data_IF_808933613249
#
_entry.id   IF_808933613249
#
_cell.length_a   1.000
_cell.length_b   1.000
_cell.length_c   1.000
_cell.angle_alpha   90.00
_cell.angle_beta   90.00
_cell.angle_gamma   90.00
#
_symmetry.space_group_name_H-M   'P 1'
#
loop_
_entity.id
_entity.type
_entity.pdbx_description
1 polymer ?
#
# COMPACT_ATOMS: atom_id res chain seq x y z
N UNK A 1 24.46 -4.70 39.55
CA UNK A 1 23.72 -5.55 39.34
C UNK A 1 24.22 -6.01 37.89
N UNK A 2 24.43 -7.69 38.41
CA UNK A 2 25.13 -8.52 37.13
C UNK A 2 24.38 -8.94 35.99
N UNK A 3 24.36 -8.50 35.45
CA UNK A 3 23.66 -9.07 33.81
C UNK A 3 23.92 -10.68 33.74
N UNK A 4 22.85 -11.35 34.06
CA UNK A 4 23.27 -12.68 33.53
C UNK A 4 23.13 -13.25 31.89
N UNK A 5 24.11 -13.98 31.70
CA UNK A 5 24.17 -15.34 30.51
C UNK A 5 22.41 -14.98 29.50
N UNK A 6 21.57 -15.59 30.50
CA UNK A 6 20.51 -14.94 29.51
C UNK A 6 19.70 -13.75 29.26
N UNK A 7 20.16 -12.41 30.32
CA UNK A 7 19.64 -11.13 29.34
C UNK A 7 20.39 -11.03 28.83
N UNK A 8 21.59 -11.22 28.56
CA UNK A 8 22.48 -10.37 27.40
C UNK A 8 22.13 -11.10 26.13
N UNK A 9 21.62 -12.32 26.12
CA UNK A 9 21.13 -13.17 24.62
C UNK A 9 19.68 -12.59 24.51
N UNK A 10 18.86 -12.23 25.46
CA UNK A 10 17.55 -11.35 25.38
C UNK A 10 18.10 -9.89 24.33
N UNK A 11 18.89 -9.59 25.25
CA UNK A 11 18.90 -8.12 24.57
C UNK A 11 19.80 -8.25 23.05
N UNK A 12 20.61 -8.56 23.08
CA UNK A 12 21.09 -8.68 21.25
C UNK A 12 20.17 -9.50 21.00
N UNK A 13 18.86 -10.50 21.06
CA UNK A 13 17.94 -10.84 19.89
C UNK A 13 16.89 -9.73 19.93
N UNK A 14 17.10 -8.84 20.88
CA UNK A 14 15.87 -7.34 20.68
C UNK A 14 16.62 -6.52 19.87
N UNK A 15 18.10 -6.58 20.01
CA UNK A 15 18.34 -5.58 18.62
C UNK A 15 18.41 -5.45 17.76
N UNK A 16 18.48 -7.19 17.24
CA UNK A 16 18.35 -7.87 15.83
C UNK A 16 17.02 -7.62 15.54
N UNK A 17 16.52 -8.09 16.07
CA UNK A 17 14.83 -7.77 15.94
C UNK A 17 14.41 -6.41 15.61
N UNK A 18 15.09 -5.70 16.55
CA UNK A 18 14.61 -3.96 15.79
C UNK A 18 15.37 -3.54 14.58
N UNK A 19 16.89 -3.70 14.54
CA UNK A 19 17.36 -3.37 13.05
C UNK A 19 16.66 -4.27 11.82
N UNK A 20 16.03 -5.61 12.35
CA UNK A 20 15.44 -6.10 11.21
C UNK A 20 13.87 -4.93 11.08
N UNK A 21 13.44 -4.82 11.94
CA UNK A 21 12.18 -3.49 11.47
C UNK A 21 12.64 -2.19 10.83
N UNK A 22 13.62 -2.02 11.43
CA UNK A 22 13.91 -0.69 10.84
C UNK A 22 14.29 -0.94 9.52
N UNK A 23 14.93 -1.85 9.03
CA UNK A 23 15.30 -2.43 7.74
C UNK A 23 14.13 -2.44 7.17
N UNK A 24 12.74 -2.64 7.71
CA UNK A 24 11.48 -2.90 6.59
C UNK A 24 11.14 -1.46 6.86
N UNK A 25 11.16 -0.92 8.28
CA UNK A 25 10.45 0.26 8.09
C UNK A 25 11.31 1.53 7.20
N UNK A 26 12.13 1.45 7.17
CA UNK A 26 13.09 2.24 5.62
C UNK A 26 12.51 1.46 4.33
N UNK A 27 11.95 0.67 4.05
CA UNK A 27 11.96 -0.34 2.40
C UNK A 27 10.45 0.62 2.40
N UNK A 28 9.75 0.40 3.52
CA UNK A 28 8.14 0.98 3.78
C UNK A 28 8.09 2.42 3.58
N UNK A 29 9.36 3.45 4.09
CA UNK A 29 8.97 4.59 4.08
C UNK A 29 9.11 4.90 2.74
N UNK A 30 10.35 4.50 1.72
CA UNK A 30 10.78 4.87 0.50
C UNK A 30 9.32 4.09 -0.45
N UNK A 31 8.96 3.32 -0.34
CA UNK A 31 7.85 2.89 -1.22
C UNK A 31 6.46 3.45 -1.37
N UNK A 32 6.13 3.83 -0.04
CA UNK A 32 5.17 5.03 0.21
C UNK A 32 5.68 6.54 -0.78
N UNK A 33 6.99 7.19 -0.28
CA UNK A 33 7.40 8.00 -0.97
C UNK A 33 6.58 8.04 -2.15
N UNK A 34 7.86 7.25 -2.82
CA UNK A 34 7.30 6.98 -3.99
C UNK A 34 6.20 6.97 -4.52
N UNK A 35 4.86 6.04 -4.47
CA UNK A 35 3.66 6.15 -4.23
C UNK A 35 2.97 7.58 -3.93
N UNK A 36 3.55 8.36 -3.14
CA UNK A 36 3.25 9.74 -3.44
C UNK A 36 3.55 10.93 -4.24
N UNK A 37 4.66 10.53 -4.60
CA UNK A 37 5.49 11.38 -6.14
C UNK A 37 4.61 10.82 -7.31
N UNK A 38 3.87 9.78 -7.03
CA UNK A 38 3.02 9.87 -8.47
C UNK A 38 2.24 10.34 -9.05
N UNK A 39 1.61 11.33 -8.00
CA UNK A 39 0.68 12.16 -7.89
C UNK A 39 1.00 13.40 -8.95
N UNK A 40 2.36 13.69 -8.41
CA UNK A 40 3.21 15.27 -8.99
C UNK A 40 3.56 14.72 -10.43
N UNK A 41 4.04 13.39 -10.40
CA UNK A 41 4.66 12.98 -12.19
C UNK A 41 3.55 12.89 -13.21
N UNK A 42 2.44 12.18 -12.27
CA UNK A 42 1.18 12.36 -13.35
C UNK A 42 0.95 13.96 -13.87
N UNK A 43 0.82 14.86 -12.86
CA UNK A 43 0.23 16.33 -12.91
C UNK A 43 1.63 17.00 -14.08
N UNK A 44 2.65 16.80 -13.70
CA UNK A 44 3.56 17.42 -14.39
C UNK A 44 3.81 16.88 -15.55
N UNK A 45 2.93 15.90 -16.08
CA UNK A 45 3.32 14.61 -17.23
C UNK A 45 4.47 14.74 -17.50
N UNK A 46 5.59 14.45 -16.66
CA UNK A 46 6.95 13.75 -16.59
C UNK A 46 6.85 12.20 -16.61
N UNK A 47 6.80 11.80 -18.23
CA UNK A 47 5.97 10.44 -18.55
C UNK A 47 7.61 9.52 -18.31
N UNK A 48 8.90 10.28 -18.74
CA UNK A 48 10.09 10.07 -18.40
C UNK A 48 10.52 9.71 -16.40
N UNK A 49 9.97 10.63 -16.18
CA UNK A 49 10.40 10.34 -14.60
C UNK A 49 9.52 8.86 -13.71
N UNK A 50 8.29 9.04 -14.57
CA UNK A 50 7.09 7.89 -14.43
C UNK A 50 8.02 6.32 -14.45
N UNK A 51 8.29 6.40 -15.83
CA UNK A 51 9.58 5.01 -16.41
C UNK A 51 10.54 4.81 -15.18
N UNK A 52 11.25 6.29 -14.94
CA UNK A 52 12.24 5.58 -13.80
C UNK A 52 12.07 5.10 -12.88
N UNK A 53 10.70 6.13 -11.91
CA UNK A 53 10.40 5.20 -11.14
C UNK A 53 9.98 3.84 -10.93
N UNK A 54 8.61 3.40 -11.97
CA UNK A 54 8.86 2.38 -12.28
C UNK A 54 9.94 1.36 -12.24
N UNK A 55 11.22 1.47 -12.95
CA UNK A 55 12.13 0.45 -12.84
C UNK A 55 13.02 0.88 -11.57
N UNK A 56 12.98 1.81 -10.80
CA UNK A 56 13.65 1.43 -9.47
C UNK A 56 12.52 1.01 -8.53
N UNK A 57 11.37 0.97 -8.49
CA UNK A 57 10.92 0.47 -7.98
C UNK A 57 10.86 -0.65 -7.86
N UNK A 58 11.16 -1.79 -8.58
CA UNK A 58 11.30 -3.44 -8.89
C UNK A 58 12.50 -3.79 -7.91
N UNK A 59 13.47 -2.69 -7.59
CA UNK A 59 14.84 -2.86 -7.33
C UNK A 59 14.54 -2.59 -5.58
N UNK A 60 13.71 -1.92 -5.55
CA UNK A 60 13.86 -1.30 -3.67
C UNK A 60 13.68 -2.37 -3.34
N UNK A 61 12.86 -3.33 -2.92
CA UNK A 61 13.26 -4.59 -2.08
C UNK A 61 13.97 -5.49 -1.86
N UNK A 62 14.86 -5.67 -2.78
CA UNK A 62 16.11 -6.18 -2.84
C UNK A 62 17.16 -5.72 -2.26
N UNK A 63 17.40 -4.63 -2.92
CA UNK A 63 18.32 -3.35 -2.41
C UNK A 63 17.95 -3.36 -0.58
N UNK A 64 16.79 -2.81 -0.28
CA UNK A 64 16.58 -2.79 1.45
C UNK A 64 17.00 -4.29 2.07
N UNK A 65 16.60 -5.17 0.82
CA UNK A 65 17.17 -6.62 1.98
C UNK A 65 18.31 -6.31 1.98
N UNK A 66 19.28 -6.11 1.08
CA UNK A 66 20.72 -6.58 1.13
C UNK A 66 20.98 -5.32 1.93
N UNK A 67 20.85 -4.21 2.22
CA UNK A 67 21.03 -3.36 3.30
C UNK A 67 21.03 -3.90 4.62
N UNK A 68 19.92 -4.61 5.20
CA UNK A 68 19.74 -4.69 6.25
C UNK A 68 20.70 -6.38 6.06
N UNK A 69 20.95 -7.33 5.50
CA UNK A 69 21.84 -7.93 5.63
C UNK A 69 23.15 -7.84 5.83
N UNK A 70 23.38 -6.49 5.08
CA UNK A 70 25.34 -6.19 5.24
C UNK A 70 25.05 -5.28 6.90
N UNK A 71 24.24 -4.94 7.08
CA UNK A 71 23.91 -4.41 8.34
C UNK A 71 24.11 -4.88 9.44
N UNK A 72 23.11 -6.00 9.41
CA UNK A 72 23.05 -7.04 10.50
C UNK A 72 24.75 -7.97 10.93
N UNK A 73 24.79 -8.34 9.33
CA UNK A 73 26.46 -9.02 9.37
C UNK A 73 27.62 -7.85 10.30
N UNK A 74 27.82 -6.80 9.46
CA UNK A 74 28.38 -5.74 10.27
C UNK A 74 28.70 -5.35 11.71
N UNK A 75 27.22 -5.52 12.31
CA UNK A 75 27.08 -4.95 13.28
C UNK A 75 27.07 -5.97 15.18
N UNK A 76 26.39 -7.27 14.35
CA UNK A 76 25.77 -8.36 14.82
C UNK A 76 26.86 -9.89 14.70
N UNK A 77 27.66 -10.12 13.77
CA UNK A 77 28.28 -10.60 13.21
C UNK A 77 27.03 -11.97 13.18
N UNK A 78 26.16 -11.87 12.43
CA UNK A 78 25.14 -12.83 12.12
C UNK A 78 25.31 -13.91 11.88
N UNK A 79 26.66 -14.18 10.94
CA UNK A 79 26.86 -15.24 10.32
C UNK A 79 27.26 -16.66 11.54
N UNK A 80 27.77 -15.94 12.39
CA UNK A 80 28.16 -16.57 13.63
C UNK A 80 27.42 -16.95 14.66
N UNK A 81 26.46 -16.39 14.60
CA UNK A 81 25.33 -16.37 15.71
C UNK A 81 24.70 -18.08 15.48
N UNK A 82 24.49 -18.25 16.85
CA UNK A 82 23.54 -20.04 16.64
C UNK A 82 22.38 -20.16 16.25
N UNK A 83 21.80 -21.22 15.75
CA UNK A 83 20.42 -21.18 15.05
C UNK A 83 19.80 -21.40 16.40
N UNK A 84 19.59 -21.61 17.52
CA UNK A 84 19.15 -21.29 18.77
C UNK A 84 18.49 -19.68 18.86
N UNK A 85 19.55 -18.99 18.88
CA UNK A 85 19.46 -17.48 18.90
C UNK A 85 18.42 -16.88 17.96
N UNK A 86 17.92 -17.48 16.66
CA UNK A 86 17.56 -16.95 15.83
C UNK A 86 15.28 -17.46 15.88
N UNK A 87 15.53 -18.22 16.75
CA UNK A 87 14.23 -18.75 17.38
C UNK A 87 14.14 -16.95 18.68
N UNK A 88 14.97 -16.73 18.96
CA UNK A 88 14.59 -15.59 20.23
C UNK A 88 14.29 -13.96 19.29
N UNK A 89 15.49 -14.07 18.39
CA UNK A 89 15.20 -12.79 17.40
C UNK A 89 13.51 -12.56 17.14
N UNK A 90 13.14 -13.92 15.99
CA UNK A 90 12.11 -13.88 15.84
C UNK A 90 10.54 -13.89 16.80
N UNK A 91 10.94 -14.45 18.20
CA UNK A 91 9.86 -14.26 19.04
C UNK A 91 9.93 -12.43 19.33
N UNK A 92 11.35 -12.00 20.14
CA UNK A 92 11.48 -10.24 20.09
C UNK A 92 10.35 -9.60 19.12
N UNK A 93 10.91 -10.37 17.26
CA UNK A 93 10.30 -9.73 16.30
C UNK A 93 8.78 -9.53 16.81
N UNK A 94 8.27 -10.76 16.57
CA UNK A 94 6.78 -10.57 17.08
C UNK A 94 5.76 -9.63 18.19
N UNK A 95 6.49 -9.49 19.25
CA UNK A 95 6.30 -8.77 20.40
C UNK A 95 6.35 -7.18 19.71
N UNK A 96 7.73 -7.12 18.53
CA UNK A 96 7.55 -5.66 18.15
C UNK A 96 6.53 -5.86 17.06
N UNK A 97 5.73 -6.36 16.44
CA UNK A 97 5.05 -6.52 15.57
C UNK A 97 3.51 -6.35 16.10
N UNK A 98 2.94 -6.71 17.18
CA UNK A 98 1.63 -6.79 18.14
C UNK A 98 0.61 -4.98 17.85
N UNK A 99 1.32 -4.03 17.72
CA UNK A 99 0.84 -2.48 17.03
C UNK A 99 1.04 -2.56 15.84
N UNK A 100 1.68 -3.07 15.05
CA UNK A 100 2.40 -2.63 13.83
C UNK A 100 1.39 -2.56 12.61
N UNK A 101 1.16 -1.60 12.33
CA UNK A 101 0.03 -1.62 10.91
C UNK A 101 -0.06 -2.07 9.64
N UNK A 102 1.02 -3.42 9.49
CA UNK A 102 1.70 -3.61 8.06
C UNK A 102 2.61 -5.18 8.69
N UNK A 103 2.01 -5.75 9.57
CA UNK A 103 2.92 -7.31 9.95
C UNK A 103 3.34 -8.10 9.26
N UNK A 104 2.35 -8.74 8.37
CA UNK A 104 2.54 -9.37 7.37
C UNK A 104 3.86 -9.27 6.38
N UNK A 105 3.85 -7.67 6.23
CA UNK A 105 5.13 -6.92 5.01
C UNK A 105 6.21 -7.29 6.10
N UNK A 106 6.38 -7.14 7.51
CA UNK A 106 7.20 -7.18 7.85
C UNK A 106 7.82 -8.85 7.99
N UNK A 107 6.87 -9.46 8.37
CA UNK A 107 7.00 -11.14 8.22
C UNK A 107 7.71 -11.74 7.03
N UNK A 108 7.68 -10.92 6.17
CA UNK A 108 7.85 -11.46 4.80
C UNK A 108 9.10 -10.66 4.47
N UNK A 109 9.46 -9.62 5.08
CA UNK A 109 11.13 -9.05 5.16
C UNK A 109 12.00 -9.47 5.95
N UNK A 110 11.51 -10.09 7.51
CA UNK A 110 12.10 -11.10 8.13
C UNK A 110 12.44 -12.32 7.73
N UNK A 111 11.46 -13.14 7.04
CA UNK A 111 12.08 -14.40 6.26
C UNK A 111 12.99 -13.84 5.08
N UNK A 112 12.83 -12.99 4.22
CA UNK A 112 13.44 -12.99 3.22
C UNK A 112 15.22 -12.59 3.88
N UNK A 113 15.36 -11.84 4.70
CA UNK A 113 16.79 -11.23 5.24
C UNK A 113 17.09 -12.53 5.85
N UNK A 114 16.39 -13.58 6.71
CA UNK A 114 17.02 -14.37 7.78
C UNK A 114 17.28 -15.83 6.69
N UNK A 115 16.35 -15.60 5.79
CA UNK A 115 16.84 -17.02 4.53
C UNK A 115 18.29 -16.55 4.01
N UNK A 116 18.51 -15.27 3.80
CA UNK A 116 20.21 -14.89 2.60
C UNK A 116 20.86 -15.27 4.27
N UNK A 117 20.71 -15.06 5.48
CA UNK A 117 21.80 -15.07 6.41
C UNK A 117 22.71 -16.46 6.50
N UNK A 118 21.07 -16.95 6.82
CA UNK A 118 21.01 -18.40 7.08
C UNK A 118 21.41 -19.63 6.14
N UNK A 119 21.93 -19.16 4.99
CA UNK A 119 21.84 -19.92 3.79
C UNK A 119 21.40 -20.97 3.68
N UNK A 120 20.58 -21.37 2.26
CA UNK A 120 19.44 -22.07 1.51
C UNK A 120 19.24 -23.15 2.21
N UNK A 121 20.35 -23.90 3.64
CA UNK A 121 20.47 -25.17 4.15
C UNK A 121 19.18 -25.09 4.88
N UNK A 122 18.40 -24.16 5.86
CA UNK A 122 17.93 -23.87 6.82
C UNK A 122 16.48 -23.28 5.98
N UNK A 123 15.32 -24.70 6.04
CA UNK A 123 14.26 -24.35 5.92
C UNK A 123 13.65 -24.96 7.26
N UNK A 124 13.57 -25.12 8.00
CA UNK A 124 13.22 -25.72 9.55
C UNK A 124 11.67 -24.04 9.53
N UNK A 125 10.76 -24.77 9.79
CA UNK A 125 9.51 -23.67 10.30
C UNK A 125 9.74 -22.82 11.01
N UNK A 126 10.13 -23.62 12.49
CA UNK A 126 10.37 -22.68 13.51
C UNK A 126 11.35 -21.37 13.50
N UNK A 127 11.83 -21.31 12.38
CA UNK A 127 12.46 -19.41 12.11
C UNK A 127 12.27 -18.76 11.35
N UNK A 128 11.11 -19.78 10.73
CA UNK A 128 10.06 -18.72 9.95
C UNK A 128 8.49 -18.24 9.99
N UNK A 129 8.64 -17.56 9.47
CA UNK A 129 6.99 -17.05 9.35
C UNK A 129 5.73 -17.45 8.70
N UNK A 130 5.64 -18.75 9.02
CA UNK A 130 4.94 -19.67 7.50
C UNK A 130 3.47 -19.58 7.98
N UNK A 131 3.23 -19.49 8.83
CA UNK A 131 1.83 -18.65 9.14
C UNK A 131 1.83 -17.20 9.85
N UNK A 132 0.93 -15.90 9.45
CA UNK A 132 0.92 -15.33 10.29
C UNK A 132 0.90 -15.19 11.42
N UNK A 133 1.66 -14.35 12.26
CA UNK A 133 1.83 -13.91 13.59
C UNK A 133 0.78 -13.35 14.33
N UNK A 134 0.56 -12.51 13.81
CA UNK A 134 0.06 -10.95 14.08
C UNK A 134 -1.65 -11.30 13.29
N UNK A 135 -2.67 -10.92 13.90
CA UNK A 135 -4.40 -10.68 13.21
C UNK A 135 -4.11 -9.39 12.91
N UNK A 136 -4.83 -9.34 11.39
CA UNK A 136 -4.98 -8.18 10.55
C UNK A 136 -6.18 -7.65 10.69
N UNK A 137 -7.07 -8.47 11.42
CA UNK A 137 -8.70 -8.64 11.31
C UNK A 137 -9.53 -7.37 12.15
N UNK A 138 -8.58 -6.55 12.99
CA UNK A 138 -9.10 -5.08 14.09
C UNK A 138 -7.87 -4.47 13.36
N UNK A 139 -7.55 -3.84 12.25
CA UNK A 139 -6.85 -2.68 11.83
C UNK A 139 -7.44 -2.02 11.11
N UNK A 140 -7.59 -1.00 12.22
CA UNK A 140 -8.39 0.34 12.20
C UNK A 140 -8.05 1.49 11.10
N UNK A 141 -8.08 1.96 10.00
CA UNK A 141 -7.74 2.87 9.02
C UNK A 141 -7.89 4.23 9.18
N UNK A 142 -6.92 4.68 9.49
CA UNK A 142 -7.34 6.08 9.84
C UNK A 142 -6.50 6.89 9.09
N UNK A 143 -6.59 7.78 7.77
CA UNK A 143 -7.99 8.11 7.49
C UNK A 143 -8.82 6.77 6.74
N UNK A 144 -10.10 6.61 6.71
CA UNK A 144 -10.36 5.44 5.94
C UNK A 144 -9.92 5.05 4.22
N UNK A 145 -9.74 3.98 4.14
CA UNK A 145 -9.58 3.48 2.39
C UNK A 145 -10.92 4.16 1.82
N UNK A 146 -12.03 4.40 1.96
CA UNK A 146 -12.76 4.96 1.19
C UNK A 146 -13.66 6.03 1.17
N UNK A 147 -13.43 6.92 0.93
CA UNK A 147 -15.03 8.23 0.79
C UNK A 147 -16.69 7.67 0.48
N UNK A 148 -17.36 7.85 1.25
CA UNK A 148 -18.42 7.79 0.52
C UNK A 148 -19.41 9.22 0.43
N UNK A 149 -19.88 8.48 -0.71
CA UNK A 149 -20.97 9.49 -1.71
C UNK A 149 -22.35 9.20 -1.36
N UNK A 150 -23.19 10.26 -1.43
CA UNK A 150 -24.94 9.65 -1.36
C UNK A 150 -25.91 10.35 -2.38
N UNK A 151 -25.90 9.50 -3.43
CA UNK A 151 -26.35 9.89 -4.57
C UNK A 151 -27.76 10.81 -4.63
N UNK A 152 -28.30 9.84 -3.44
CA UNK A 152 -29.86 10.14 -3.43
C UNK A 152 -30.06 10.99 -2.47
N UNK A 153 -29.36 12.15 -1.71
CA UNK A 153 -29.39 13.37 -1.25
C UNK A 153 -29.18 14.46 -2.47
N UNK A 154 -28.02 14.45 -3.02
CA UNK A 154 -27.87 15.60 -3.79
C UNK A 154 -28.11 15.01 -5.45
N UNK A 155 -28.24 14.20 -5.82
CA UNK A 155 -28.02 13.97 -6.89
C UNK A 155 -26.84 13.23 -7.42
N UNK A 156 -27.07 12.05 -8.58
CA UNK A 156 -25.62 11.58 -9.20
C UNK A 156 -24.70 12.63 -9.13
N UNK A 157 -25.10 13.41 -10.56
CA UNK A 157 -24.27 14.64 -11.26
C UNK A 157 -23.87 15.23 -10.20
N UNK A 158 -24.48 15.92 -9.03
CA UNK A 158 -23.46 16.15 -8.43
C UNK A 158 -22.43 15.88 -7.53
N UNK A 159 -22.71 14.58 -6.64
CA UNK A 159 -21.61 13.81 -6.48
C UNK A 159 -20.81 13.75 -7.09
N UNK A 160 -21.19 13.17 -8.66
CA UNK A 160 -19.85 12.65 -9.64
C UNK A 160 -18.87 13.83 -9.59
N UNK A 161 -19.71 15.15 -9.47
CA UNK A 161 -18.78 16.49 -9.58
C UNK A 161 -18.22 17.15 -8.24
N UNK A 162 -18.26 16.41 -6.99
CA UNK A 162 -17.75 16.44 -5.82
C UNK A 162 -16.66 15.86 -5.98
N UNK A 163 -17.23 14.15 -6.53
CA UNK A 163 -16.09 13.27 -6.20
C UNK A 163 -14.77 13.71 -6.93
N UNK A 164 -14.85 14.70 -8.27
CA UNK A 164 -13.62 14.79 -8.88
C UNK A 164 -13.16 16.02 -8.52
N UNK A 165 -13.51 17.24 -7.60
CA UNK A 165 -13.13 18.19 -6.77
C UNK A 165 -12.28 17.84 -5.48
N UNK A 166 -12.95 16.66 -4.84
CA UNK A 166 -12.18 15.78 -3.83
C UNK A 166 -10.83 15.19 -4.22
N UNK A 167 -10.34 14.52 -5.67
CA UNK A 167 -9.79 14.15 -6.05
C UNK A 167 -7.95 15.14 -5.49
N UNK A 168 -8.13 16.56 -5.73
CA UNK A 168 -7.16 17.35 -5.36
C UNK A 168 -6.74 17.79 -6.27
N UNK A 169 -6.75 17.19 -7.51
CA UNK A 169 -5.80 17.09 -8.66
C UNK A 169 -5.21 18.68 -8.95
N UNK A 170 -4.14 19.26 -9.22
CA UNK A 170 -3.64 20.45 -9.42
C UNK A 170 -3.78 20.76 -11.15
N UNK A 171 -4.15 19.92 -12.06
CA UNK A 171 -4.57 20.44 -13.19
C UNK A 171 -6.10 20.64 -13.60
N UNK A 172 -6.78 21.72 -14.48
CA UNK A 172 -8.03 21.42 -14.78
C UNK A 172 -8.44 20.13 -15.24
N UNK A 173 -9.80 19.80 -15.19
CA UNK A 173 -10.47 18.94 -15.91
C UNK A 173 -10.85 20.40 -17.55
N UNK A 174 -10.80 19.84 -18.56
CA UNK A 174 -11.56 20.56 -19.74
C UNK A 174 -12.37 20.64 -20.32
N UNK A 175 -13.38 19.78 -20.01
CA UNK A 175 -15.22 19.51 -19.99
C UNK A 175 -15.48 18.72 -19.01
N UNK A 176 -15.89 19.32 -17.72
CA UNK A 176 -16.31 18.25 -16.39
C UNK A 176 -17.31 17.66 -17.35
N UNK A 177 -18.04 18.88 -17.88
CA UNK A 177 -19.84 18.38 -17.84
C UNK A 177 -20.18 17.48 -19.07
N UNK A 178 -18.98 17.96 -19.73
CA UNK A 178 -18.90 17.04 -21.31
C UNK A 178 -18.57 15.76 -20.68
N UNK A 179 -17.75 15.49 -20.09
CA UNK A 179 -16.39 14.08 -19.31
C UNK A 179 -17.90 13.06 -18.66
N UNK A 180 -18.56 14.24 -17.25
CA UNK A 180 -19.76 13.78 -16.90
C UNK A 180 -20.84 12.86 -17.60
N UNK A 181 -20.94 13.55 -18.72
CA UNK A 181 -22.66 13.14 -19.72
C UNK A 181 -21.75 11.55 -20.66
N UNK A 182 -20.32 11.51 -20.52
CA UNK A 182 -20.04 10.26 -21.02
C UNK A 182 -19.98 9.09 -20.03
N UNK A 183 -19.42 9.28 -18.81
CA UNK A 183 -20.23 9.06 -17.62
C UNK A 183 -21.26 8.56 -17.22
N UNK A 184 -21.97 9.35 -17.06
CA UNK A 184 -23.36 8.61 -17.09
C UNK A 184 -23.97 7.91 -18.20
N UNK A 185 -23.24 7.87 -19.24
CA UNK A 185 -23.80 7.27 -20.55
C UNK A 185 -23.69 5.92 -20.38
N UNK A 186 -22.25 5.55 -20.05
CA UNK A 186 -21.74 4.32 -19.45
C UNK A 186 -22.10 3.87 -18.62
N UNK A 187 -22.46 4.08 -17.61
CA UNK A 187 -23.24 3.89 -16.31
C UNK A 187 -24.82 3.38 -16.47
N UNK A 188 -25.08 3.94 -17.36
CA UNK A 188 -27.30 3.98 -18.02
C UNK A 188 -26.34 2.52 -18.87
N UNK A 189 -25.61 2.25 -19.21
CA UNK A 189 -25.67 0.93 -20.87
C UNK A 189 -25.15 -0.03 -19.61
N UNK A 190 -24.88 0.48 -18.24
CA UNK A 190 -24.38 -1.30 -17.19
C UNK A 190 -25.18 -1.37 -15.99
N UNK A 191 -26.08 -0.43 -15.84
CA UNK A 191 -27.57 -0.74 -14.79
C UNK A 191 -28.58 -0.98 -15.46
N UNK A 192 -29.01 -2.18 -15.04
CA UNK A 192 -30.41 -2.64 -15.28
C UNK A 192 -31.28 -1.81 -15.98
N UNK A 193 -32.48 -1.06 -16.42
CA UNK A 193 -33.77 -0.55 -16.35
C UNK A 193 -34.65 -0.94 -15.39
N UNK A 194 -34.84 -0.05 -14.78
CA UNK A 194 -35.72 -0.16 -13.47
C UNK A 194 -35.25 -0.85 -11.88
N UNK A 195 -34.01 -0.55 -11.93
CA UNK A 195 -33.61 -0.85 -10.96
C UNK A 195 -33.79 0.24 -9.71
N UNK A 196 -34.57 -0.32 -8.56
CA UNK A 196 -35.34 1.15 -7.03
C UNK A 196 -33.38 0.90 -6.55
N UNK A 197 -33.22 2.39 -6.22
CA UNK A 197 -32.52 2.86 -5.04
C UNK A 197 -33.24 2.24 -3.87
N UNK A 198 -32.46 1.56 -3.27
CA UNK A 198 -32.45 1.56 -1.81
C UNK A 198 -31.88 2.50 -0.99
N UNK A 199 -31.83 2.61 0.26
CA UNK A 199 -31.72 3.84 1.70
C UNK A 199 -30.10 3.75 1.54
N UNK A 200 -29.54 2.15 1.77
CA UNK A 200 -28.14 2.66 1.16
C UNK A 200 -27.35 2.70 0.31
N UNK A 201 -28.09 3.52 -0.73
CA UNK A 201 -27.39 3.68 -1.87
C UNK A 201 -26.13 5.11 -2.02
N UNK A 202 -24.97 4.29 -2.13
CA UNK A 202 -24.05 5.11 -1.70
C UNK A 202 -22.74 4.72 -3.29
N UNK A 203 -22.02 5.80 -3.10
CA UNK A 203 -20.96 5.62 -4.18
C UNK A 203 -19.34 5.52 -3.16
N UNK A 204 -18.25 4.59 -3.47
CA UNK A 204 -17.46 4.53 -2.92
C UNK A 204 -16.34 4.72 -3.47
N UNK A 205 -16.08 5.56 -3.06
CA UNK A 205 -14.21 5.94 -3.85
C UNK A 205 -13.22 5.67 -2.76
N UNK A 206 -12.01 5.12 -3.62
CA UNK A 206 -10.89 4.80 -2.62
C UNK A 206 -10.38 6.03 -2.64
N UNK A 207 -10.01 6.24 -1.68
CA UNK A 207 -9.04 7.50 -1.03
C UNK A 207 -7.98 8.38 -1.94
N UNK A 208 -6.98 7.46 -2.69
CA UNK A 208 -5.83 7.19 -3.57
C UNK A 208 -6.59 7.15 -4.87
N UNK A 209 -5.80 7.74 -5.81
CA UNK A 209 -5.89 7.55 -7.40
C UNK A 209 -4.49 6.49 -7.86
N UNK A 210 -5.10 5.70 -8.61
CA UNK A 210 -3.90 4.40 -8.98
C UNK A 210 -3.24 4.78 -10.59
N UNK A 211 -2.06 5.17 -10.36
CA UNK A 211 -1.41 5.78 -11.27
C UNK A 211 -0.61 4.68 -12.34
N UNK A 212 -0.72 4.42 -13.43
CA UNK A 212 -0.07 3.35 -14.50
C UNK A 212 0.02 4.36 -15.70
N UNK A 213 1.39 4.14 -15.97
CA UNK A 213 1.59 4.77 -17.40
C UNK A 213 1.32 6.45 -17.81
N UNK A 214 0.49 6.68 -18.66
CA UNK A 214 0.33 7.67 -18.69
C UNK A 214 -1.77 8.42 -18.31
N UNK A 215 -1.80 7.48 -17.22
CA UNK A 215 -3.26 7.55 -16.88
C UNK A 215 -2.76 7.45 -15.16
N UNK A 216 -3.92 8.27 -14.59
CA UNK A 216 -4.22 8.02 -13.75
C UNK A 216 -5.76 7.39 -13.20
N UNK A 217 -6.37 6.59 -12.30
CA UNK A 217 -7.44 5.60 -12.18
C UNK A 217 -8.20 6.22 -11.07
N UNK A 218 -9.21 6.40 -11.25
CA UNK A 218 -10.25 6.68 -10.78
C UNK A 218 -10.96 5.10 -10.07
N UNK A 219 -10.69 4.40 -8.92
CA UNK A 219 -11.45 3.14 -8.55
C UNK A 219 -12.60 3.37 -7.08
N UNK A 220 -13.44 2.81 -7.69
CA UNK A 220 -14.68 2.80 -6.98
C UNK A 220 -15.64 1.94 -7.00
N UNK A 221 -16.94 1.69 -6.33
CA UNK A 221 -18.14 0.49 -6.38
C UNK A 221 -19.05 1.06 -5.63
N UNK A 222 -20.24 0.95 -6.77
CA UNK A 222 -21.57 1.56 -6.04
C UNK A 222 -22.08 0.21 -5.17
N UNK A 223 -23.02 0.94 -4.38
CA UNK A 223 -23.64 -0.19 -3.22
C UNK A 223 -24.89 0.61 -3.54
N UNK A 224 -26.02 -0.40 -3.37
CA UNK A 224 -27.17 -0.31 -3.57
C UNK A 224 -27.81 -1.98 -3.31
N UNK A 225 -28.36 -2.01 -1.97
CA UNK A 225 -29.08 -3.02 -1.31
C UNK A 225 -28.04 -4.06 -0.71
N UNK A 226 -28.01 -4.89 -1.50
CA UNK A 226 -26.97 -6.16 -1.22
C UNK A 226 -25.72 -6.10 -2.44
N UNK A 227 -26.20 -5.22 -3.44
CA UNK A 227 -25.54 -5.32 -4.49
C UNK A 227 -24.23 -4.67 -4.79
N UNK A 228 -22.98 -5.04 -4.86
CA UNK A 228 -22.01 -3.84 -5.02
C UNK A 228 -21.33 -4.36 -6.55
N UNK A 229 -21.32 -2.66 -7.32
CA UNK A 229 -20.79 -2.64 -8.46
C UNK A 229 -19.18 -2.09 -8.57
N UNK A 230 -18.41 -2.77 -9.08
CA UNK A 230 -16.91 -2.37 -8.92
C UNK A 230 -16.95 -1.11 -10.23
N UNK A 231 -16.26 -0.18 -10.12
CA UNK A 231 -16.14 0.60 -11.29
C UNK A 231 -14.54 0.60 -11.42
N UNK A 232 -13.83 1.61 -12.53
CA UNK A 232 -12.53 2.21 -12.57
C UNK A 232 -13.12 3.08 -13.68
N UNK A 233 -12.33 4.82 -13.41
CA UNK A 233 -12.69 5.40 -14.52
C UNK A 233 -11.24 6.18 -14.58
N UNK A 234 -10.79 5.96 -15.60
CA UNK A 234 -9.29 6.63 -16.37
C UNK A 234 -9.12 8.50 -16.01
N UNK A 235 -8.30 8.71 -16.03
CA UNK A 235 -8.30 10.14 -15.81
C UNK A 235 -6.73 10.18 -16.54
N UNK A 236 -7.31 10.85 -17.72
CA UNK A 236 -5.70 11.40 -18.64
C UNK A 236 -5.64 12.61 -19.01
N UNK A 237 -4.27 12.59 -19.25
CA UNK A 237 -3.79 14.54 -20.02
C UNK A 237 -4.89 14.31 -21.45
N UNK A 238 -5.20 15.46 -21.95
CA UNK A 238 -5.67 16.17 -23.19
C UNK A 238 -4.44 16.32 -24.12
N UNK A 239 -4.78 16.25 -25.19
CA UNK A 239 -3.91 16.00 -26.04
C UNK A 239 -3.04 17.61 -26.02
N UNK A 240 -3.28 18.46 -25.78
CA UNK A 240 -2.80 19.14 -25.19
C UNK A 240 -2.00 19.86 -24.15
N UNK A 241 -1.64 18.70 -23.08
CA UNK A 241 -1.20 18.42 -21.88
C UNK A 241 -1.51 19.40 -20.56
N UNK A 242 -2.28 20.32 -20.58
CA UNK A 242 -2.83 21.34 -19.85
C UNK A 242 -3.60 21.51 -19.16
N UNK A 243 -4.44 20.06 -19.40
CA UNK A 243 -6.23 19.48 -18.96
C UNK A 243 -6.14 18.34 -18.75
N UNK A 244 -7.08 17.72 -18.22
CA UNK A 244 -7.59 16.43 -17.38
C UNK A 244 -8.79 16.39 -18.21
N UNK A 245 -9.21 14.52 -18.54
CA UNK A 245 -10.39 14.16 -18.97
C UNK A 245 -10.44 13.15 -18.64
N UNK A 246 -11.63 12.38 -18.38
CA UNK A 246 -12.31 11.16 -18.06
C UNK A 246 -12.40 10.43 -19.12
#
# INVERSE_FOLDING_TARGET
MQLTSSDLRGDLALAIARALLEGFSKHYRLFRQSSREAKQRFESADWAAVRRAHAERILFYDERVRETVERLQSEFDTESLPDALWQDIKLQYVGLLTNHRQPELAETFFNTVSCKILHRTYYHNDFMFVRPAVSTEYLEGDPPSYRSYYPLKDGLRAVLRQILRDLELHLPFADVDRDLRFVLRAVRAHIPRGIRLEANNQIQILTSLFFRNRRAYLIGKVINGSIEQPFAIPIVHEVEGRSLCL
#
